data_IF_420665395013
#
_entry.id   IF_420665395013
#
_cell.length_a   1.000
_cell.length_b   1.000
_cell.length_c   1.000
_cell.angle_alpha   90.00
_cell.angle_beta   90.00
_cell.angle_gamma   90.00
#
_symmetry.space_group_name_H-M   'P 1'
#
loop_
_entity.id
_entity.type
_entity.pdbx_description
1 polymer ?
#
# COMPACT_ATOMS: atom_id res chain seq x y z
N UNK A 1 -10.83 5.98 -14.21
CA UNK A 1 -9.48 6.35 -14.28
C UNK A 1 -8.34 5.96 -13.69
N UNK A 2 -8.65 6.28 -11.91
CA UNK A 2 -8.05 6.30 -11.01
C UNK A 2 -7.51 4.86 -11.23
N UNK A 3 -8.06 3.65 -11.15
CA UNK A 3 -7.77 2.39 -11.00
C UNK A 3 -6.61 1.72 -12.10
N UNK A 4 -6.45 2.40 -13.23
CA UNK A 4 -5.57 1.96 -14.64
C UNK A 4 -4.59 3.01 -14.19
N UNK A 5 -4.44 3.73 -13.29
CA UNK A 5 -3.13 4.79 -13.22
C UNK A 5 -2.83 4.34 -11.94
N UNK A 6 -3.26 3.82 -11.27
CA UNK A 6 -2.74 3.36 -9.67
C UNK A 6 -2.32 1.89 -9.73
N UNK A 7 -2.13 0.67 -11.41
CA UNK A 7 -1.24 -0.69 -11.71
C UNK A 7 -0.38 -0.35 -11.18
N UNK A 8 0.92 0.28 -11.59
CA UNK A 8 1.93 0.19 -11.25
C UNK A 8 2.04 0.06 -9.92
N UNK A 9 1.80 0.87 -9.03
CA UNK A 9 1.70 0.90 -7.64
C UNK A 9 1.30 -0.44 -7.01
N UNK A 10 0.13 -1.34 -7.36
CA UNK A 10 -0.34 -2.24 -6.99
C UNK A 10 0.45 -3.37 -7.29
N UNK A 11 1.31 -3.25 -8.30
CA UNK A 11 1.96 -4.68 -8.88
C UNK A 11 3.45 -4.31 -8.34
N UNK A 12 4.12 -3.12 -7.58
CA UNK A 12 5.26 -2.61 -7.33
C UNK A 12 4.95 -3.18 -5.43
N UNK A 13 3.63 -3.29 -5.08
CA UNK A 13 3.19 -3.43 -3.77
C UNK A 13 3.03 -5.04 -3.56
N UNK A 14 2.75 -5.80 -4.37
CA UNK A 14 2.32 -7.24 -4.83
C UNK A 14 3.51 -7.66 -5.21
N UNK A 15 4.65 -7.65 -5.81
CA UNK A 15 5.87 -8.07 -6.47
C UNK A 15 6.95 -7.47 -5.61
N UNK A 16 7.04 -7.36 -4.24
CA UNK A 16 8.20 -6.53 -3.45
C UNK A 16 9.62 -6.81 -3.68
N UNK A 17 10.74 -6.01 -3.80
CA UNK A 17 11.85 -6.24 -4.34
C UNK A 17 12.70 -7.61 -3.20
N UNK A 18 12.17 -7.40 -2.17
CA UNK A 18 12.26 -8.68 -0.94
C UNK A 18 11.85 -9.58 -1.02
N UNK A 19 10.95 -10.23 -2.07
CA UNK A 19 9.88 -11.01 -2.26
C UNK A 19 8.82 -11.06 -1.47
N UNK A 20 7.55 -11.39 -1.98
CA UNK A 20 6.46 -11.90 -1.43
C UNK A 20 5.29 -10.19 -1.87
N UNK A 21 4.34 -10.24 -0.89
CA UNK A 21 3.73 -8.97 -1.01
C UNK A 21 4.10 -7.90 0.06
N UNK A 22 3.84 -6.78 0.13
CA UNK A 22 4.28 -5.89 1.38
C UNK A 22 3.47 -5.78 2.07
N UNK A 23 3.82 -5.43 3.41
CA UNK A 23 3.08 -5.97 4.81
C UNK A 23 2.21 -4.55 4.93
N UNK A 24 2.89 -3.03 4.53
CA UNK A 24 1.99 -1.91 5.04
C UNK A 24 2.06 -1.04 3.60
N UNK A 25 1.25 -0.28 3.77
CA UNK A 25 0.51 0.31 2.02
C UNK A 25 0.52 2.02 3.26
N UNK A 26 1.19 3.26 2.77
CA UNK A 26 1.32 3.97 3.01
C UNK A 26 0.85 5.33 2.64
N UNK A 27 0.27 6.47 2.60
CA UNK A 27 0.44 7.51 2.01
C UNK A 27 -0.29 8.74 2.45
N UNK A 28 0.41 9.69 2.31
CA UNK A 28 0.23 11.34 3.04
C UNK A 28 -1.33 11.61 2.77
N UNK A 29 -1.54 11.49 1.31
CA UNK A 29 -3.00 11.41 1.08
C UNK A 29 -4.27 10.24 1.70
N UNK A 30 -5.26 10.68 2.48
CA UNK A 30 -5.71 9.41 2.86
C UNK A 30 -6.83 8.79 1.85
N UNK A 31 -7.46 9.58 0.71
CA UNK A 31 -8.11 9.08 -0.92
C UNK A 31 -6.76 8.27 -1.37
N UNK A 32 -5.75 8.52 -1.36
CA UNK A 32 -4.60 7.88 -2.07
C UNK A 32 -4.39 6.57 -1.88
N UNK A 33 -4.26 6.43 -0.26
CA UNK A 33 -3.90 5.33 0.80
C UNK A 33 -5.45 4.18 0.31
N UNK A 34 -6.61 4.44 0.46
CA UNK A 34 -7.80 4.04 0.13
C UNK A 34 -8.06 3.79 -1.30
N UNK A 35 -7.65 4.20 -2.37
CA UNK A 35 -7.56 3.68 -3.66
C UNK A 35 -6.58 2.75 -4.00
N UNK A 36 -5.14 2.66 -3.38
CA UNK A 36 -4.11 2.04 -3.29
C UNK A 36 -4.84 0.21 -2.79
N UNK A 37 -5.17 0.03 -1.60
CA UNK A 37 -6.12 -0.90 -0.94
C UNK A 37 -7.00 -0.85 -1.71
N UNK A 38 -7.84 -0.44 -2.48
CA UNK A 38 -8.85 -0.85 -3.00
C UNK A 38 -8.26 -2.06 -4.32
N UNK A 39 -7.34 -1.13 -4.99
CA UNK A 39 -6.42 -1.62 -6.06
C UNK A 39 -5.84 -3.02 -5.88
N UNK A 40 -5.16 -3.10 -4.26
CA UNK A 40 -4.52 -4.23 -4.50
C UNK A 40 -5.62 -5.85 -4.13
N UNK A 41 -6.98 -5.18 -3.18
CA UNK A 41 -7.52 -6.25 -3.11
C UNK A 41 -8.95 -6.82 -4.81
N UNK A 42 -9.06 -5.45 -5.73
CA UNK A 42 -9.70 -6.38 -6.49
C UNK A 42 -8.26 -6.49 -7.84
N UNK A 43 -7.03 -6.64 -7.08
CA UNK A 43 -6.13 -7.71 -7.99
C UNK A 43 -6.02 -9.12 -7.54
N UNK A 44 -6.63 -9.37 -6.27
CA UNK A 44 -6.52 -10.60 -5.72
C UNK A 44 -4.99 -10.78 -4.80
N UNK A 45 -4.12 -9.91 -4.25
CA UNK A 45 -3.28 -9.79 -3.31
C UNK A 45 -4.03 -9.60 -2.18
N UNK A 46 -2.93 -10.16 -1.09
CA UNK A 46 -3.34 -9.94 0.11
C UNK A 46 -3.20 -7.98 0.54
N UNK A 47 -4.26 -7.57 1.23
CA UNK A 47 -4.35 -6.32 1.81
C UNK A 47 -3.48 -5.98 2.75
N UNK A 48 -1.97 -5.27 2.01
CA UNK A 48 -1.31 -4.81 2.99
C UNK A 48 -1.72 -3.63 3.64
N UNK A 49 -1.77 -3.90 5.02
CA UNK A 49 -2.28 -2.86 6.26
C UNK A 49 -2.35 -1.22 6.29
N UNK A 50 -2.62 -0.56 5.73
CA UNK A 50 -3.00 0.36 5.38
C UNK A 50 -2.60 1.73 6.87
N UNK A 51 -1.45 2.36 6.79
CA UNK A 51 -1.63 3.06 8.08
C UNK A 51 -0.11 5.00 6.63
N UNK A 52 -1.05 5.65 7.70
CA UNK A 52 -0.34 6.65 7.51
C UNK A 52 0.90 6.49 7.67
N UNK A 53 2.14 7.75 6.96
CA UNK A 53 3.40 7.42 6.85
C UNK A 53 3.85 7.61 8.52
N UNK A 54 3.41 8.62 8.78
CA UNK A 54 3.54 8.89 10.28
C UNK A 54 3.53 7.82 11.78
N UNK A 55 2.68 7.12 11.27
CA UNK A 55 2.58 6.02 12.19
C UNK A 55 3.60 5.09 11.93
N UNK A 56 4.46 4.35 10.13
CA UNK A 56 5.18 4.07 10.24
C UNK A 56 6.36 4.52 10.94
N UNK A 57 6.43 5.76 10.84
CA UNK A 57 7.31 6.40 11.43
C UNK A 57 7.68 6.22 13.18
N UNK A 58 6.42 6.21 13.57
CA UNK A 58 6.42 5.79 15.17
C UNK A 58 6.56 4.38 15.30
N UNK A 59 6.26 3.71 14.71
CA UNK A 59 6.97 2.47 14.76
C UNK A 59 8.64 2.30 14.56
N UNK A 60 9.16 2.51 13.23
CA UNK A 60 10.87 2.60 13.41
C UNK A 60 11.34 3.13 14.62
N UNK A 61 10.43 3.91 15.41
CA UNK A 61 11.00 4.98 16.27
C UNK A 61 10.58 3.99 17.78
N UNK A 62 9.85 2.49 18.05
CA UNK A 62 9.28 2.38 19.01
C UNK A 62 8.77 3.39 20.01
N UNK A 63 7.79 3.90 19.27
CA UNK A 63 6.80 4.92 20.30
C UNK A 63 5.47 4.09 19.90
#
# INVERSE_FOLDING_TARGET
MAMKIGRPVFRALGEHPAGGEADWVASDCQLGGRHIEQGLRENGKTAAQLAHPLTLLRLAYGL
#
